data_IF_626587867409
#
_entry.id   IF_626587867409
#
_cell.length_a   1.000
_cell.length_b   1.000
_cell.length_c   1.000
_cell.angle_alpha   90.00
_cell.angle_beta   90.00
_cell.angle_gamma   90.00
#
_symmetry.space_group_name_H-M   'P 1'
#
loop_
_entity.id
_entity.type
_entity.pdbx_description
1 polymer ?
#
# COMPACT_ATOMS: atom_id res chain seq x y z
N UNK A 1 -12.13 -36.83 -3.74
CA UNK A 1 -12.93 -37.63 -4.14
C UNK A 1 -12.89 -38.46 -3.44
N UNK A 2 -14.07 -40.04 -3.39
CA UNK A 2 -14.31 -40.90 -2.68
C UNK A 2 -13.24 -42.07 -2.71
N UNK A 3 -12.93 -42.65 -1.92
CA UNK A 3 -12.13 -43.79 -2.11
C UNK A 3 -13.25 -44.80 -2.79
N UNK A 4 -11.84 -45.55 -3.93
CA UNK A 4 -13.30 -47.10 -4.65
C UNK A 4 -12.94 -46.20 -6.34
N UNK A 5 -13.37 -44.82 -5.99
CA UNK A 5 -13.69 -44.29 -7.63
C UNK A 5 -12.28 -44.30 -8.34
N UNK A 6 -13.28 -44.82 -10.15
CA UNK A 6 -12.25 -44.74 -11.15
C UNK A 6 -11.81 -43.33 -11.34
N UNK A 7 -11.03 -42.98 -11.43
CA UNK A 7 -10.59 -41.47 -12.12
C UNK A 7 -9.42 -41.07 -13.17
N UNK A 8 -9.99 -40.30 -14.36
CA UNK A 8 -8.45 -40.34 -15.48
C UNK A 8 -8.52 -38.97 -14.95
N UNK A 9 -7.01 -38.90 -15.09
CA UNK A 9 -6.09 -37.50 -15.16
C UNK A 9 -5.54 -37.63 -16.99
N UNK A 10 -6.02 -36.30 -17.41
CA UNK A 10 -5.61 -36.23 -18.65
C UNK A 10 -5.18 -34.07 -18.53
N UNK A 11 -4.66 -34.12 -19.75
CA UNK A 11 -3.88 -32.69 -20.56
C UNK A 11 -4.41 -31.90 -21.59
N UNK A 12 -5.06 -31.36 -21.72
CA UNK A 12 -5.46 -30.68 -22.79
C UNK A 12 -4.11 -31.02 -24.18
N UNK A 13 -5.17 -31.42 -25.09
CA UNK A 13 -4.06 -31.97 -26.45
C UNK A 13 -4.26 -31.01 -27.17
N UNK A 14 -2.70 -29.97 -27.03
CA UNK A 14 -2.44 -29.25 -28.05
C UNK A 14 -1.64 -29.47 -29.49
N UNK A 15 -2.57 -29.83 -31.02
CA UNK A 15 -1.49 -29.38 -31.68
C UNK A 15 -0.97 -28.91 -32.13
N UNK A 16 0.97 -29.17 -32.79
CA UNK A 16 1.78 -28.04 -33.29
C UNK A 16 0.81 -27.77 -34.68
N UNK A 17 0.97 -26.99 -35.01
CA UNK A 17 0.43 -26.22 -35.83
C UNK A 17 1.29 -26.65 -37.51
N UNK A 18 2.74 -26.61 -37.06
CA UNK A 18 3.35 -27.89 -38.20
C UNK A 18 2.86 -29.30 -38.94
N UNK A 19 2.16 -29.69 -38.18
CA UNK A 19 2.08 -31.35 -37.97
C UNK A 19 0.42 -32.05 -38.36
N UNK A 20 0.64 -32.54 -39.15
CA UNK A 20 -0.87 -33.49 -39.14
C UNK A 20 -1.16 -34.33 -37.88
N UNK A 21 -2.26 -34.54 -37.34
CA UNK A 21 -3.10 -34.89 -36.08
C UNK A 21 -2.10 -36.39 -36.00
N UNK A 22 -2.39 -37.07 -36.95
CA UNK A 22 -2.23 -38.47 -37.52
C UNK A 22 -0.31 -38.95 -37.22
N UNK A 23 0.57 -37.58 -37.79
CA UNK A 23 2.03 -37.68 -37.40
C UNK A 23 2.27 -37.44 -35.69
N UNK A 24 1.48 -36.32 -35.25
CA UNK A 24 1.08 -36.34 -33.52
C UNK A 24 0.84 -37.45 -33.03
N UNK A 25 0.05 -38.25 -33.13
CA UNK A 25 -0.37 -39.38 -32.73
C UNK A 25 0.72 -40.54 -32.26
N UNK A 26 1.39 -40.90 -34.06
CA UNK A 26 2.49 -41.38 -33.52
C UNK A 26 3.89 -40.98 -32.98
N UNK A 27 3.86 -39.75 -32.33
CA UNK A 27 4.65 -39.26 -31.35
C UNK A 27 4.54 -39.81 -30.17
N UNK A 28 3.23 -39.05 -29.58
CA UNK A 28 2.54 -39.70 -28.78
C UNK A 28 2.46 -41.34 -28.08
N UNK A 29 2.27 -41.73 -29.18
CA UNK A 29 2.78 -43.18 -29.30
C UNK A 29 4.34 -43.77 -28.75
N UNK A 30 5.21 -43.36 -29.60
CA UNK A 30 6.42 -43.26 -29.18
C UNK A 30 7.12 -43.25 -28.16
N UNK A 31 6.65 -42.05 -27.51
CA UNK A 31 6.63 -41.26 -25.86
C UNK A 31 6.29 -42.09 -25.02
N UNK A 32 5.42 -42.91 -25.37
CA UNK A 32 4.63 -44.26 -25.02
C UNK A 32 3.34 -43.66 -23.72
N UNK A 33 2.70 -43.34 -24.71
CA UNK A 33 1.15 -42.27 -24.35
C UNK A 33 0.71 -43.58 -25.54
N UNK A 34 -1.21 -44.32 -24.56
CA UNK A 34 -1.43 -44.91 -25.41
C UNK A 34 -2.98 -44.87 -25.51
N UNK A 35 -3.36 -43.58 -24.98
CA UNK A 35 -4.79 -42.94 -25.02
C UNK A 35 -5.43 -41.95 -25.05
N UNK A 36 -6.50 -41.39 -25.78
CA UNK A 36 -6.78 -39.68 -25.44
C UNK A 36 -8.11 -39.94 -25.16
N UNK A 37 -8.80 -39.02 -25.00
CA UNK A 37 -10.35 -38.62 -24.59
C UNK A 37 -10.78 -37.75 -25.77
N UNK A 38 -11.41 -37.79 -26.23
CA UNK A 38 -12.37 -37.22 -27.30
C UNK A 38 -13.63 -37.19 -27.09
N UNK A 39 -14.39 -35.79 -26.80
CA UNK A 39 -15.38 -35.86 -26.06
C UNK A 39 -15.80 -36.66 -25.88
N UNK A 40 -15.24 -36.78 -24.28
CA UNK A 40 -15.43 -37.78 -23.00
C UNK A 40 -15.17 -38.92 -22.93
N UNK A 41 -15.13 -39.85 -24.16
CA UNK A 41 -14.87 -41.07 -24.42
C UNK A 41 -13.19 -41.46 -24.49
N UNK A 42 -12.77 -42.37 -23.90
CA UNK A 42 -11.72 -42.87 -23.50
C UNK A 42 -11.23 -43.25 -24.79
N UNK A 43 -10.22 -43.12 -25.85
CA UNK A 43 -10.00 -44.39 -27.31
C UNK A 43 -8.90 -44.24 -27.08
N UNK A 44 -8.51 -45.69 -27.58
CA UNK A 44 -6.76 -45.99 -27.85
C UNK A 44 -6.16 -45.26 -28.97
N UNK A 45 -4.87 -44.61 -28.95
CA UNK A 45 -4.20 -44.22 -30.09
C UNK A 45 -4.20 -45.10 -31.71
N UNK A 46 -3.86 -46.17 -30.75
CA UNK A 46 -3.84 -47.36 -32.49
C UNK A 46 -5.28 -47.26 -33.14
N UNK A 47 -6.59 -47.15 -32.58
CA UNK A 47 -7.91 -46.88 -33.03
C UNK A 47 -8.56 -46.05 -34.02
N UNK A 48 -7.04 -44.70 -33.41
CA UNK A 48 -7.60 -43.42 -34.23
C UNK A 48 -6.73 -43.51 -35.01
N UNK A 49 -5.70 -44.00 -35.08
CA UNK A 49 -5.20 -43.65 -36.42
C UNK A 49 -5.56 -45.54 -37.46
N UNK A 50 -5.70 -46.28 -36.72
CA UNK A 50 -6.43 -47.28 -37.96
C UNK A 50 -7.90 -46.84 -38.43
N UNK A 51 -9.02 -46.26 -37.51
CA UNK A 51 -9.86 -45.63 -38.05
C UNK A 51 -10.03 -44.10 -39.14
N UNK A 52 -8.29 -43.50 -39.13
CA UNK A 52 -8.14 -42.56 -39.66
C UNK A 52 -9.05 -41.12 -39.14
N UNK A 53 -9.34 -41.33 -37.96
CA UNK A 53 -9.77 -40.03 -37.20
C UNK A 53 -8.91 -38.68 -37.17
N UNK A 54 -10.14 -37.93 -38.09
CA UNK A 54 -9.44 -36.50 -38.22
C UNK A 54 -10.06 -35.20 -37.23
N UNK A 55 -9.79 -34.91 -36.24
CA UNK A 55 -10.27 -33.99 -35.29
C UNK A 55 -11.27 -32.60 -35.82
N UNK A 56 -12.37 -32.35 -35.58
CA UNK A 56 -13.13 -31.32 -36.20
C UNK A 56 -12.90 -30.69 -34.88
N UNK A 57 -12.92 -29.22 -35.33
CA UNK A 57 -12.97 -27.89 -34.38
C UNK A 57 -14.01 -27.63 -33.33
N UNK A 58 -14.93 -28.70 -33.17
CA UNK A 58 -15.51 -28.62 -32.29
C UNK A 58 -15.29 -29.75 -31.32
N UNK A 59 -14.74 -30.88 -31.44
CA UNK A 59 -13.93 -32.41 -30.35
C UNK A 59 -13.24 -31.29 -29.37
N UNK A 60 -13.51 -31.84 -28.27
CA UNK A 60 -13.27 -32.01 -27.16
C UNK A 60 -11.39 -33.00 -27.05
N UNK A 61 -10.53 -32.58 -27.21
CA UNK A 61 -9.26 -33.98 -27.15
C UNK A 61 -8.55 -33.43 -25.78
N UNK A 62 -8.36 -34.94 -25.10
CA UNK A 62 -7.17 -34.42 -23.57
C UNK A 62 -6.01 -35.77 -23.75
N UNK A 63 -5.13 -35.78 -23.59
CA UNK A 63 -3.94 -36.51 -23.57
C UNK A 63 -4.17 -37.42 -21.58
N UNK A 64 -4.81 -38.65 -22.58
CA UNK A 64 -4.56 -39.74 -21.05
C UNK A 64 -3.56 -39.83 -20.31
N UNK A 65 -2.97 -39.24 -19.19
CA UNK A 65 -1.75 -39.27 -18.31
C UNK A 65 -1.94 -40.35 -17.67
N UNK A 66 -2.74 -40.73 -17.14
CA UNK A 66 -3.01 -42.10 -15.72
C UNK A 66 -4.54 -42.32 -15.41
N UNK A 67 -4.32 -43.43 -14.76
CA UNK A 67 -5.55 -43.25 -14.49
C UNK A 67 -5.54 -44.40 -12.93
N UNK A 68 -6.88 -44.21 -11.77
CA UNK A 68 -6.74 -44.12 -10.39
C UNK A 68 -7.56 -44.51 -10.35
N UNK A 69 -7.69 -45.41 -9.18
CA UNK A 69 -8.62 -46.08 -8.30
C UNK A 69 -8.35 -45.46 -6.96
N UNK A 70 -8.90 -44.40 -6.68
CA UNK A 70 -8.48 -44.04 -5.08
C UNK A 70 -8.42 -44.75 -4.24
N UNK A 71 -7.05 -44.59 -3.60
CA UNK A 71 -6.71 -45.52 -2.81
C UNK A 71 -6.49 -45.00 -1.31
N UNK A 72 -6.45 -45.43 0.04
CA UNK A 72 -5.33 -44.69 0.80
C UNK A 72 -4.10 -44.68 0.93
N UNK A 73 -3.50 -45.56 -0.01
CA UNK A 73 -1.70 -46.05 0.43
C UNK A 73 -0.73 -44.84 0.16
N UNK A 74 0.21 -44.80 0.93
CA UNK A 74 1.24 -43.53 0.66
C UNK A 74 1.34 -44.10 -1.02
N UNK A 75 2.14 -45.19 -1.04
CA UNK A 75 2.74 -45.37 -2.58
C UNK A 75 1.42 -44.76 -3.51
N UNK A 76 0.26 -44.94 -3.70
CA UNK A 76 -0.63 -44.58 -4.39
C UNK A 76 -0.37 -43.15 -4.32
N UNK A 77 -0.42 -42.25 -3.36
CA UNK A 77 -0.69 -40.99 -3.45
C UNK A 77 1.07 -40.52 -4.08
N UNK A 78 1.85 -40.39 -3.64
CA UNK A 78 3.36 -40.64 -4.45
C UNK A 78 3.17 -40.82 -5.96
N UNK A 79 2.68 -42.02 -6.60
CA UNK A 79 2.51 -42.27 -8.06
C UNK A 79 0.98 -40.81 -8.66
N UNK A 80 0.02 -40.83 -7.78
CA UNK A 80 -0.76 -39.41 -8.14
C UNK A 80 -0.03 -38.57 -8.43
N UNK A 81 1.37 -38.15 -7.54
CA UNK A 81 2.06 -36.55 -7.48
C UNK A 81 2.91 -36.62 -8.75
N UNK A 82 3.56 -37.70 -9.13
CA UNK A 82 4.46 -38.03 -10.20
C UNK A 82 3.33 -37.57 -11.41
N UNK A 83 2.37 -38.25 -11.64
CA UNK A 83 1.48 -38.15 -12.66
C UNK A 83 0.69 -36.77 -13.12
N UNK A 84 0.87 -35.92 -12.07
CA UNK A 84 -0.26 -34.79 -11.58
C UNK A 84 1.31 -33.80 -12.68
N UNK A 85 2.33 -34.31 -12.04
CA UNK A 85 3.37 -33.44 -12.64
C UNK A 85 3.23 -33.73 -14.38
N UNK A 86 3.56 -34.76 -14.71
CA UNK A 86 3.40 -35.09 -15.94
C UNK A 86 2.52 -34.50 -16.69
N UNK A 87 1.39 -34.38 -16.23
CA UNK A 87 0.05 -33.74 -16.61
C UNK A 87 -0.09 -32.47 -16.98
N UNK A 88 0.86 -31.83 -15.84
CA UNK A 88 1.02 -30.02 -15.85
C UNK A 88 1.66 -30.03 -16.90
N UNK A 89 2.93 -30.93 -17.16
CA UNK A 89 4.40 -30.35 -17.93
C UNK A 89 3.48 -30.73 -19.50
N UNK A 90 2.95 -31.98 -19.61
CA UNK A 90 2.50 -32.24 -21.13
C UNK A 90 0.92 -31.03 -21.32
N UNK A 91 0.28 -30.40 -20.40
CA UNK A 91 -0.69 -29.66 -21.01
C UNK A 91 -0.20 -28.19 -20.21
N UNK A 92 1.14 -28.19 -20.69
CA UNK A 92 1.58 -26.53 -20.23
C UNK A 92 1.38 -25.56 -19.03
N UNK A 93 0.79 -26.32 -17.71
CA UNK A 93 0.78 -25.47 -16.56
C UNK A 93 -1.52 -25.75 -16.42
N UNK A 94 -2.21 -26.87 -17.59
CA UNK A 94 -3.68 -26.92 -17.62
C UNK A 94 -3.32 -28.63 -16.93
N UNK A 95 -4.41 -29.19 -16.60
CA UNK A 95 -4.72 -30.31 -16.63
C UNK A 95 -6.14 -30.83 -16.09
N UNK A 96 -6.91 -32.27 -16.37
CA UNK A 96 -8.09 -32.21 -15.74
C UNK A 96 -8.13 -33.44 -15.31
N UNK A 97 -8.78 -33.16 -14.14
CA UNK A 97 -9.58 -34.94 -13.80
C UNK A 97 -11.04 -35.08 -14.52
N UNK A 98 -10.99 -36.64 -14.83
CA UNK A 98 -12.76 -36.49 -15.26
C UNK A 98 -12.96 -38.39 -14.05
N UNK A 99 -14.57 -38.38 -13.91
CA UNK A 99 -15.03 -39.00 -13.29
C UNK A 99 -16.50 -39.34 -13.83
N UNK A 100 -16.98 -40.41 -13.93
CA UNK A 100 -18.10 -41.12 -14.67
C UNK A 100 -19.36 -40.35 -13.89
N UNK A 101 -19.04 -39.70 -12.08
CA UNK A 101 -20.16 -39.57 -11.47
C UNK A 101 -20.18 -38.37 -11.33
N UNK A 102 -19.05 -37.58 -11.43
CA UNK A 102 -18.60 -36.14 -11.29
C UNK A 102 -17.98 -35.13 -12.17
N UNK A 103 -18.34 -35.97 -13.71
CA UNK A 103 -17.42 -35.07 -14.48
C UNK A 103 -16.39 -34.70 -14.47
N UNK A 104 -16.24 -33.42 -15.16
CA UNK A 104 -14.65 -32.98 -15.46
C UNK A 104 -14.66 -32.04 -14.72
N UNK A 105 -13.42 -32.08 -13.69
CA UNK A 105 -12.80 -30.94 -13.22
C UNK A 105 -11.55 -30.66 -13.56
N UNK A 106 -11.30 -29.30 -14.50
CA UNK A 106 -10.18 -28.99 -14.49
C UNK A 106 -9.28 -28.11 -13.55
N UNK A 107 -7.68 -27.79 -13.87
CA UNK A 107 -6.73 -27.50 -13.18
C UNK A 107 -6.31 -26.81 -13.59
N UNK A 108 -5.61 -25.35 -13.45
CA UNK A 108 -4.87 -24.22 -13.82
C UNK A 108 -3.61 -24.29 -12.68
N UNK A 109 -2.36 -24.72 -13.11
CA UNK A 109 -1.16 -23.89 -12.47
C UNK A 109 -0.76 -22.44 -12.53
N UNK A 110 -1.46 -22.14 -13.88
CA UNK A 110 -0.79 -20.61 -14.42
C UNK A 110 -1.63 -19.73 -13.40
N UNK A 111 -1.39 -18.51 -13.23
CA UNK A 111 -1.94 -17.78 -12.33
C UNK A 111 -2.99 -16.71 -13.68
N UNK A 112 -4.27 -17.42 -14.44
CA UNK A 112 -4.89 -17.74 -15.06
C UNK A 112 -6.53 -17.68 -14.67
N UNK A 113 -7.42 -17.42 -15.45
CA UNK A 113 -8.90 -17.21 -15.04
C UNK A 113 -9.54 -16.90 -16.91
N UNK A 114 -10.49 -17.48 -17.20
CA UNK A 114 -11.19 -17.41 -18.76
C UNK A 114 -9.93 -17.52 -20.09
N UNK A 115 -9.26 -17.68 -19.70
CA UNK A 115 -8.13 -17.81 -20.98
C UNK A 115 -7.04 -16.42 -20.80
N UNK A 116 -7.17 -15.73 -19.51
CA UNK A 116 -6.32 -14.85 -19.40
C UNK A 116 -5.53 -15.08 -18.42
N UNK A 117 -3.89 -15.08 -19.13
CA UNK A 117 -2.95 -14.56 -18.12
C UNK A 117 -2.52 -13.60 -17.43
N UNK A 118 -2.52 -13.91 -16.12
CA UNK A 118 -2.34 -12.24 -14.87
C UNK A 118 -0.67 -12.74 -14.63
N UNK A 119 -0.22 -11.34 -14.40
CA UNK A 119 0.99 -11.20 -13.20
C UNK A 119 0.60 -11.60 -12.10
N UNK A 120 1.71 -12.51 -11.72
CA UNK A 120 1.64 -13.08 -10.56
C UNK A 120 2.13 -12.27 -9.47
N UNK A 121 1.04 -11.71 -8.32
CA UNK A 121 1.35 -10.95 -7.39
C UNK A 121 3.07 -11.01 -6.99
N UNK A 122 3.52 -9.82 -6.96
CA UNK A 122 4.98 -9.86 -6.46
C UNK A 122 4.46 -8.73 -5.28
N UNK A 123 5.50 -8.03 -4.40
CA UNK A 123 6.09 -7.06 -3.99
C UNK A 123 6.64 -5.47 -5.07
N UNK A 124 7.30 -5.79 -6.13
CA UNK A 124 7.45 -5.05 -7.15
C UNK A 124 6.50 -4.60 -7.71
N UNK A 125 5.10 -5.72 -8.09
CA UNK A 125 3.87 -5.23 -8.22
C UNK A 125 3.41 -4.09 -7.56
N UNK A 126 3.68 -4.02 -6.72
CA UNK A 126 3.19 -2.75 -5.53
C UNK A 126 3.96 -1.50 -5.47
N UNK A 127 5.24 -2.02 -5.95
CA UNK A 127 5.58 -0.58 -6.07
C UNK A 127 6.14 0.52 -6.87
N UNK A 128 5.62 1.74 -6.71
CA UNK A 128 5.72 2.18 -7.93
C UNK A 128 6.97 2.96 -8.19
N UNK A 129 8.00 2.94 -7.46
CA UNK A 129 8.91 3.06 -7.74
C UNK A 129 9.87 2.43 -8.87
N UNK A 130 9.33 1.05 -8.40
CA UNK A 130 9.55 -0.03 -9.34
C UNK A 130 8.71 0.10 -11.04
N UNK A 131 9.72 0.04 -12.05
CA UNK A 131 9.15 -0.14 -13.72
C UNK A 131 7.95 -1.44 -13.82
N UNK A 132 8.07 -2.56 -12.65
CA UNK A 132 7.10 -3.67 -12.80
C UNK A 132 5.86 -3.58 -12.35
N UNK A 133 5.81 -2.48 -11.04
CA UNK A 133 4.71 -1.68 -10.81
C UNK A 133 4.11 -0.73 -11.07
N UNK A 134 5.11 0.54 -12.01
CA UNK A 134 4.65 1.86 -11.90
C UNK A 134 3.48 1.67 -13.31
N UNK A 135 2.89 2.57 -12.88
CA UNK A 135 1.82 3.43 -14.15
C UNK A 135 3.00 3.59 -15.64
N UNK A 136 2.57 2.93 -16.86
CA UNK A 136 3.23 2.68 -17.54
C UNK A 136 3.29 4.18 -18.14
N UNK A 137 2.03 5.14 -18.44
CA UNK A 137 1.85 6.33 -18.69
C UNK A 137 2.28 7.39 -18.12
N UNK A 138 2.54 7.36 -16.42
CA UNK A 138 3.22 8.42 -15.93
C UNK A 138 4.19 7.98 -14.93
N UNK A 139 4.96 6.73 -15.48
CA UNK A 139 6.28 6.22 -14.76
C UNK A 139 5.95 6.43 -13.44
N UNK A 140 4.93 6.03 -12.57
CA UNK A 140 5.06 6.03 -11.12
C UNK A 140 4.57 7.38 -10.52
N UNK A 141 4.62 8.48 -11.24
CA UNK A 141 4.18 10.01 -10.89
C UNK A 141 3.48 10.20 -10.35
N UNK A 142 2.25 9.62 -10.75
CA UNK A 142 0.87 9.81 -10.66
C UNK A 142 0.27 10.78 -11.48
N UNK A 143 0.78 12.07 -12.16
CA UNK A 143 0.70 13.08 -12.48
C UNK A 143 1.48 12.97 -14.08
N UNK A 144 0.62 13.48 -14.65
CA UNK A 144 1.07 14.06 -16.26
C UNK A 144 1.27 15.35 -16.62
N UNK A 145 2.00 16.22 -17.27
CA UNK A 145 2.04 17.38 -18.06
C UNK A 145 0.57 17.33 -18.86
N UNK A 146 -0.16 18.57 -18.09
CA UNK A 146 -1.17 18.45 -19.16
C UNK A 146 -1.70 20.18 -19.11
N UNK A 147 -2.83 20.35 -19.86
CA UNK A 147 -3.48 21.81 -20.03
C UNK A 147 -3.72 22.10 -18.25
N UNK A 148 -3.46 23.40 -18.00
CA UNK A 148 -4.04 23.23 -16.82
C UNK A 148 -5.68 24.15 -16.77
N UNK A 149 -6.34 23.96 -16.68
CA UNK A 149 -7.63 24.47 -16.93
C UNK A 149 -7.59 25.83 -15.97
N UNK A 150 -7.19 26.13 -14.99
CA UNK A 150 -7.39 27.22 -14.14
C UNK A 150 -6.59 28.18 -14.48
N UNK A 151 -5.26 28.04 -15.33
CA UNK A 151 -4.33 29.17 -16.47
C UNK A 151 -5.27 29.28 -17.64
N UNK A 152 -6.04 28.75 -18.22
CA UNK A 152 -6.25 28.55 -19.79
C UNK A 152 -7.52 30.19 -19.49
N UNK A 153 -7.67 30.59 -18.37
CA UNK A 153 -8.50 31.83 -18.53
C UNK A 153 -7.94 33.11 -19.08
N UNK A 154 -7.02 33.35 -18.97
CA UNK A 154 -5.99 34.35 -19.85
C UNK A 154 -5.68 34.14 -20.86
N UNK A 155 -6.23 33.99 -21.97
CA UNK A 155 -6.03 33.78 -23.36
C UNK A 155 -5.95 35.48 -23.60
N UNK A 156 -4.42 36.44 -23.41
CA UNK A 156 -4.48 37.14 -24.80
C UNK A 156 -3.68 36.99 -25.60
N UNK A 157 -3.63 36.87 -26.94
CA UNK A 157 -2.62 36.15 -27.94
C UNK A 157 -1.18 35.91 -27.99
N UNK A 158 -1.06 34.82 -28.05
CA UNK A 158 0.60 34.51 -28.46
C UNK A 158 1.44 34.31 -27.48
N UNK A 159 1.00 33.29 -26.54
CA UNK A 159 2.23 32.78 -24.85
C UNK A 159 2.08 31.64 -24.91
N UNK A 160 3.76 31.18 -24.77
CA UNK A 160 4.28 29.77 -24.50
C UNK A 160 3.41 28.75 -23.90
N UNK A 161 3.02 27.92 -24.93
CA UNK A 161 2.34 26.76 -24.39
C UNK A 161 2.89 26.35 -22.99
N UNK A 162 4.22 26.36 -22.90
CA UNK A 162 4.55 25.97 -21.55
C UNK A 162 4.31 26.57 -20.00
N UNK A 163 4.02 28.30 -20.25
CA UNK A 163 3.47 28.87 -18.98
C UNK A 163 1.78 28.33 -18.80
N UNK A 164 0.72 27.57 -19.23
CA UNK A 164 -0.46 27.05 -19.80
C UNK A 164 -0.36 25.22 -19.02
N UNK A 165 1.05 24.55 -19.14
CA UNK A 165 1.00 23.21 -19.08
C UNK A 165 0.93 23.01 -17.09
N UNK A 166 0.51 22.40 -16.52
CA UNK A 166 0.50 22.40 -15.18
C UNK A 166 0.25 20.57 -15.27
N UNK A 167 0.78 19.94 -14.09
CA UNK A 167 0.99 18.73 -13.35
C UNK A 167 -0.95 18.44 -13.06
N UNK A 168 -1.30 17.86 -13.84
CA UNK A 168 -2.83 16.79 -13.57
C UNK A 168 -2.79 15.65 -13.47
N UNK A 169 -3.84 15.28 -13.19
CA UNK A 169 -3.79 13.72 -12.42
C UNK A 169 -3.44 12.89 -13.74
N UNK A 170 -2.89 11.81 -13.79
CA UNK A 170 -2.67 11.18 -14.46
C UNK A 170 -4.30 10.14 -14.77
N UNK A 171 -4.29 10.22 -16.11
CA UNK A 171 -5.96 9.52 -16.28
C UNK A 171 -6.09 7.93 -16.03
N UNK A 172 -4.53 7.39 -16.99
CA UNK A 172 -4.88 6.18 -17.13
C UNK A 172 -4.56 5.27 -15.33
N UNK A 173 -4.17 6.18 -14.06
CA UNK A 173 -4.01 5.37 -13.15
C UNK A 173 -4.90 6.08 -11.94
N UNK A 174 -5.26 7.48 -12.32
CA UNK A 174 -6.19 8.58 -11.63
C UNK A 174 -5.57 8.83 -10.16
N UNK A 175 -3.92 8.71 -10.18
CA UNK A 175 -3.18 9.30 -8.93
C UNK A 175 -2.54 8.42 -8.43
N UNK A 176 -3.27 6.83 -8.39
CA UNK A 176 -2.72 5.67 -8.07
C UNK A 176 -1.41 5.17 -8.32
N UNK A 177 -0.47 5.95 -9.36
CA UNK A 177 0.54 6.14 -9.39
C UNK A 177 1.00 4.15 -10.10
N UNK A 178 0.28 3.42 -9.89
CA UNK A 178 0.07 2.22 -10.30
C UNK A 178 -0.51 1.25 -12.00
N UNK A 179 0.12 0.26 -12.51
CA UNK A 179 -0.46 -0.08 -13.22
C UNK A 179 -1.95 -1.04 -13.11
N UNK A 180 -2.41 -0.97 -14.31
CA UNK A 180 -3.77 -1.57 -13.72
C UNK A 180 -3.80 -3.32 -13.16
N UNK A 181 -3.14 -3.73 -13.77
CA UNK A 181 -2.95 -4.97 -12.99
C UNK A 181 -2.69 -5.14 -11.98
N UNK A 182 -1.77 -4.31 -10.87
CA UNK A 182 -2.09 -4.08 -9.62
C UNK A 182 -3.14 -4.06 -8.81
N UNK A 183 -4.40 -3.33 -9.69
CA UNK A 183 -5.59 -3.42 -9.05
C UNK A 183 -6.67 -4.02 -8.97
N UNK A 184 -6.44 -5.73 -10.15
CA UNK A 184 -6.92 -6.61 -9.41
C UNK A 184 -6.95 -7.79 -8.13
N UNK A 185 -5.93 -7.28 -7.88
CA UNK A 185 -4.96 -7.84 -6.29
C UNK A 185 -6.01 -6.32 -5.01
N UNK A 186 -6.96 -7.19 -4.42
CA UNK A 186 -7.84 -6.59 -3.22
C UNK A 186 -7.82 -7.09 -2.11
N UNK A 187 -7.74 -6.55 -0.82
CA UNK A 187 -7.25 -6.97 0.05
C UNK A 187 -8.90 -6.23 1.20
N UNK A 188 -9.30 -7.44 1.82
CA UNK A 188 -10.42 -6.48 2.48
C UNK A 188 -11.51 -5.69 1.35
N UNK A 189 -11.32 -5.65 0.36
CA UNK A 189 -11.94 -5.52 -0.82
C UNK A 189 -11.56 -4.43 -1.57
N UNK A 190 -10.31 -3.70 -0.99
CA UNK A 190 -9.92 -2.66 -1.23
C UNK A 190 -8.54 -2.44 -2.30
N UNK A 191 -8.11 -1.79 -3.38
CA UNK A 191 -7.14 -2.03 -3.96
C UNK A 191 -5.68 -1.21 -3.11
N UNK A 192 -4.94 -1.76 -3.68
CA UNK A 192 -3.34 -1.02 -3.00
C UNK A 192 -3.68 1.11 -3.15
N UNK A 193 -4.37 1.06 -4.30
CA UNK A 193 -4.15 2.90 -4.92
C UNK A 193 -5.55 3.59 -3.97
N UNK A 194 -6.51 2.25 -3.74
CA UNK A 194 -7.86 3.06 -2.37
C UNK A 194 -6.97 2.99 -0.90
N UNK A 195 -6.14 2.11 -0.16
CA UNK A 195 -5.62 1.92 0.65
C UNK A 195 -4.76 3.20 1.02
N UNK A 196 -3.90 3.45 0.22
CA UNK A 196 -3.10 4.55 0.15
C UNK A 196 -3.48 6.02 -0.34
N UNK A 197 -4.71 6.19 -0.99
CA UNK A 197 -5.24 7.61 -1.07
C UNK A 197 -6.92 8.08 0.03
N UNK A 198 -6.74 6.87 1.24
CA UNK A 198 -7.55 7.04 2.18
C UNK A 198 -6.99 8.00 3.02
N UNK A 199 -7.80 8.98 3.63
CA UNK A 199 -7.30 9.52 5.22
C UNK A 199 -6.63 8.67 5.91
N UNK A 200 -5.49 9.16 7.15
CA UNK A 200 -4.79 8.22 7.99
C UNK A 200 -6.13 7.88 9.24
N UNK A 201 -7.32 9.03 9.30
CA UNK A 201 -8.06 9.07 10.69
C UNK A 201 -8.83 8.06 10.24
N UNK A 202 -9.12 7.73 8.76
CA UNK A 202 -10.41 6.35 8.51
C UNK A 202 -9.51 5.25 7.66
N UNK A 203 -8.02 5.38 7.61
CA UNK A 203 -7.87 4.12 7.66
C UNK A 203 -7.14 3.16 8.51
N UNK A 204 -6.95 4.28 9.69
CA UNK A 204 -6.83 3.41 11.16
C UNK A 204 -7.89 2.13 11.59
N UNK A 205 -9.55 2.87 11.22
CA UNK A 205 -9.98 2.10 11.92
C UNK A 205 -10.64 0.97 10.81
N UNK A 206 -10.26 1.38 9.75
CA UNK A 206 -10.33 -0.06 8.29
C UNK A 206 -9.57 -1.09 8.77
N UNK A 207 -8.31 -0.88 8.89
CA UNK A 207 -7.43 -1.72 8.94
C UNK A 207 -7.60 -2.73 10.44
N UNK A 208 -8.02 -2.03 11.18
CA UNK A 208 -8.35 -2.66 12.96
C UNK A 208 -9.68 -3.65 12.35
N UNK A 209 -10.28 -3.02 11.58
CA UNK A 209 -11.77 -3.72 11.54
C UNK A 209 -11.91 -5.02 10.07
N UNK A 210 -10.61 -4.87 9.82
CA UNK A 210 -9.96 -5.87 8.27
C UNK A 210 -10.57 -7.17 8.88
N UNK A 211 -11.28 -7.96 8.46
CA UNK A 211 -11.28 -9.66 7.72
C UNK A 211 -10.49 -10.35 7.08
N UNK A 212 -9.77 -11.09 7.85
CA UNK A 212 -9.40 -12.14 6.86
C UNK A 212 -9.32 -13.42 7.23
N UNK A 213 -9.23 -14.48 6.99
CA UNK A 213 -9.08 -15.87 7.20
C UNK A 213 -8.19 -16.53 8.06
N UNK A 214 -7.86 -17.34 8.75
CA UNK A 214 -7.69 -17.91 10.20
C UNK A 214 -6.21 -17.81 9.70
N UNK A 215 -6.26 -18.13 8.34
CA UNK A 215 -4.64 -18.63 7.37
C UNK A 215 -4.21 -17.29 7.26
N UNK A 216 -4.79 -16.63 6.67
CA UNK A 216 -4.04 -15.03 6.31
C UNK A 216 -3.46 -14.28 7.50
N UNK A 217 -4.28 -14.18 8.71
CA UNK A 217 -3.77 -13.91 9.76
C UNK A 217 -2.96 -14.34 10.48
N UNK A 218 -2.25 -16.00 10.62
CA UNK A 218 -1.52 -16.26 10.71
C UNK A 218 -0.08 -15.50 9.92
N UNK A 219 -0.12 -15.76 9.20
CA UNK A 219 0.34 -15.04 7.97
C UNK A 219 0.97 -12.97 8.32
N UNK A 220 -0.31 -12.29 8.23
CA UNK A 220 0.24 -10.91 7.92
C UNK A 220 0.07 -10.57 9.33
N UNK A 221 -0.09 -10.91 10.40
CA UNK A 221 -0.22 -10.37 12.22
C UNK A 221 0.34 -9.80 12.31
N UNK A 222 2.28 -10.27 12.35
CA UNK A 222 3.06 -9.01 12.12
C UNK A 222 2.96 -7.84 11.49
N UNK A 223 2.24 -8.31 9.97
CA UNK A 223 2.37 -6.87 9.34
C UNK A 223 1.55 -6.32 9.65
N UNK A 224 0.44 -7.03 9.86
CA UNK A 224 -0.94 -5.67 10.78
C UNK A 224 -0.81 -5.07 12.07
N UNK A 225 0.25 -5.62 13.11
CA UNK A 225 0.31 -4.95 13.97
C UNK A 225 1.54 -3.83 13.85
N UNK A 226 2.59 -3.59 13.00
CA UNK A 226 2.92 -2.94 12.82
C UNK A 226 2.73 -1.85 11.96
N UNK A 227 1.52 -2.10 10.84
CA UNK A 227 1.13 -0.83 9.97
C UNK A 227 0.03 -0.34 11.06
N UNK A 228 -0.50 -0.97 11.99
CA UNK A 228 -1.76 -0.43 12.67
C UNK A 228 -0.90 0.42 13.62
N UNK A 229 0.07 0.34 14.36
CA UNK A 229 0.94 1.04 15.11
C UNK A 229 1.59 1.96 14.48
N UNK A 230 1.87 2.18 13.49
CA UNK A 230 2.60 3.06 13.11
C UNK A 230 1.05 4.39 12.40
N UNK A 231 0.19 3.52 11.80
CA UNK A 231 -1.20 4.60 11.82
C UNK A 231 -1.42 5.43 13.14
N UNK A 232 -1.62 4.89 14.19
CA UNK A 232 -1.59 5.06 15.51
C UNK A 232 -1.18 6.45 15.78
N UNK A 233 0.67 6.39 15.59
CA UNK A 233 1.34 7.08 15.71
C UNK A 233 1.39 8.31 14.95
N UNK A 234 0.76 8.29 13.80
CA UNK A 234 0.35 9.38 12.48
C UNK A 234 -0.93 10.45 12.87
N UNK A 235 -1.48 9.49 13.38
CA UNK A 235 -2.85 9.75 13.85
C UNK A 235 -3.10 10.60 15.41
N UNK A 236 -1.92 10.11 16.28
CA UNK A 236 -1.64 11.04 17.56
C UNK A 236 -0.89 12.31 17.39
N UNK A 237 -0.18 12.14 15.81
CA UNK A 237 0.66 13.53 16.22
C UNK A 237 -0.10 14.96 15.30
N UNK A 238 -1.61 14.09 15.10
CA UNK A 238 -2.17 15.03 14.14
C UNK A 238 -2.03 15.19 12.77
N UNK A 239 -1.79 13.85 12.35
CA UNK A 239 -1.44 13.58 10.89
C UNK A 239 -2.47 12.83 10.12
N UNK A 240 -3.71 13.20 10.91
CA UNK A 240 -4.91 12.00 10.56
C UNK A 240 -5.45 12.76 9.32
N UNK A 241 -5.18 13.50 8.63
CA UNK A 241 -6.07 14.34 7.77
C UNK A 241 -5.22 13.87 6.27
N UNK A 242 -4.12 13.30 6.51
CA UNK A 242 -3.16 13.20 5.40
C UNK A 242 -3.67 11.73 4.75
N UNK A 243 -2.89 11.70 3.84
CA UNK A 243 -2.84 9.92 3.21
C UNK A 243 -1.73 9.65 2.67
N UNK A 244 -1.16 8.42 2.99
CA UNK A 244 -0.15 8.31 2.32
C UNK A 244 0.47 8.33 0.79
N UNK A 245 -0.82 9.00 0.00
CA UNK A 245 -0.05 9.11 -1.54
C UNK A 245 0.00 10.28 -1.63
N UNK A 246 0.15 10.97 -0.23
CA UNK A 246 0.57 12.39 -0.02
C UNK A 246 1.93 12.57 -0.86
N UNK A 247 2.27 13.24 -1.48
CA UNK A 247 3.82 13.86 -1.83
C UNK A 247 4.37 14.55 -0.65
N UNK A 248 5.68 14.38 -0.76
CA UNK A 248 6.37 14.40 0.33
C UNK A 248 7.06 16.35 0.62
N UNK A 249 7.26 16.68 -0.92
CA UNK A 249 7.53 17.98 -1.04
C UNK A 249 6.11 18.67 -1.09
N UNK A 250 5.02 18.45 -0.75
CA UNK A 250 3.94 19.47 -0.61
C UNK A 250 3.75 19.20 0.76
N UNK A 251 4.48 19.07 2.43
CA UNK A 251 4.14 19.07 3.85
C UNK A 251 4.54 19.99 3.62
N UNK A 252 4.16 20.69 4.86
CA UNK A 252 4.38 22.07 5.64
C UNK A 252 5.55 21.02 6.74
N UNK A 253 6.63 22.59 6.88
CA UNK A 253 7.48 22.10 7.90
C UNK A 253 6.99 21.36 9.16
N UNK A 254 6.22 22.05 10.04
CA UNK A 254 5.60 21.11 10.78
C UNK A 254 4.77 19.65 10.59
N UNK A 255 4.14 19.91 9.66
CA UNK A 255 4.07 18.46 9.11
C UNK A 255 4.92 17.53 8.63
N UNK A 256 5.98 17.45 8.33
CA UNK A 256 7.40 16.74 7.73
C UNK A 256 7.73 16.66 8.74
N UNK A 257 8.19 17.65 10.13
CA UNK A 257 8.85 17.27 11.34
C UNK A 257 8.50 16.15 12.17
N UNK A 258 6.79 16.21 12.20
CA UNK A 258 5.57 15.35 12.88
C UNK A 258 5.83 14.10 12.28
N UNK A 259 6.07 14.14 11.01
CA UNK A 259 6.18 12.58 10.01
C UNK A 259 7.40 12.20 10.33
N UNK A 260 8.65 12.78 10.93
CA UNK A 260 10.27 12.14 11.31
C UNK A 260 9.89 11.72 12.50
N UNK A 261 9.29 12.30 13.41
CA UNK A 261 8.76 12.04 15.00
C UNK A 261 7.85 10.45 15.19
N UNK A 262 6.89 10.75 14.28
CA UNK A 262 6.25 9.00 14.27
C UNK A 262 7.33 7.96 13.38
N UNK A 263 8.18 8.39 12.83
CA UNK A 263 8.77 7.49 12.65
C UNK A 263 9.93 7.26 13.25
N UNK A 264 10.62 8.25 14.41
CA UNK A 264 11.09 7.62 14.87
C UNK A 264 10.90 6.45 16.17
N UNK A 265 9.60 7.26 16.82
CA UNK A 265 8.49 6.11 17.18
C UNK A 265 8.52 4.97 17.38
N UNK A 266 8.51 4.65 15.54
CA UNK A 266 8.01 3.37 15.24
C UNK A 266 9.11 2.23 15.01
N UNK A 267 10.32 3.35 15.53
CA UNK A 267 11.91 2.25 15.39
C UNK A 267 11.98 1.98 16.89
N UNK A 268 13.12 1.21 17.09
CA UNK A 268 13.32 0.32 18.34
C UNK A 268 14.68 1.05 18.64
N UNK A 269 15.04 1.93 18.52
CA UNK A 269 15.96 2.76 18.51
C UNK A 269 16.02 3.69 20.55
N UNK A 270 16.82 2.96 20.90
CA UNK A 270 17.14 3.42 22.53
C UNK A 270 18.79 3.98 22.41
N UNK A 271 18.59 4.75 23.65
CA UNK A 271 19.80 5.20 23.57
C UNK A 271 20.61 6.50 22.53
N UNK A 272 19.38 7.21 22.04
CA UNK A 272 20.12 8.15 21.17
C UNK A 272 19.70 9.56 21.45
N UNK A 273 19.77 10.44 21.00
CA UNK A 273 19.97 11.48 21.51
C UNK A 273 19.00 12.42 20.47
N UNK A 274 17.83 12.73 20.56
CA UNK A 274 16.75 13.60 19.53
C UNK A 274 17.19 14.97 20.02
N UNK A 275 16.80 15.40 18.89
CA UNK A 275 17.14 17.47 18.83
C UNK A 275 16.35 17.57 18.27
N UNK A 276 14.97 18.87 19.08
CA UNK A 276 14.14 18.95 18.02
C UNK A 276 14.13 20.63 17.95
N UNK A 277 13.37 21.07 17.25
CA UNK A 277 13.77 22.74 16.46
C UNK A 277 12.17 22.82 16.47
N UNK A 278 11.32 23.65 17.91
CA UNK A 278 10.11 24.33 17.84
C UNK A 278 9.59 23.33 17.19
N UNK A 279 8.86 21.56 17.67
CA UNK A 279 7.81 21.15 17.40
C UNK A 279 6.80 21.50 17.57
N UNK A 280 6.52 22.15 18.30
CA UNK A 280 4.96 22.90 18.28
C UNK A 280 4.27 23.62 17.30
N UNK A 281 5.45 23.98 16.09
CA UNK A 281 5.13 25.11 14.88
C UNK A 281 3.96 24.48 14.30
N UNK A 282 2.42 25.11 14.29
CA UNK A 282 1.64 24.82 13.21
C UNK A 282 0.51 23.90 14.05
N UNK A 283 1.20 24.27 15.09
CA UNK A 283 -0.02 22.82 15.77
C UNK A 283 -1.55 23.70 16.19
N UNK A 284 -2.47 23.53 16.75
CA UNK A 284 -2.96 23.60 17.62
C UNK A 284 -3.45 23.52 18.85
N UNK A 285 -2.98 24.42 19.38
CA UNK A 285 -2.95 24.69 21.03
C UNK A 285 -3.52 22.74 21.78
N UNK A 286 -4.87 22.56 21.40
CA UNK A 286 -5.25 20.75 21.67
C UNK A 286 -4.61 19.54 21.21
N UNK A 287 -3.56 19.86 19.95
CA UNK A 287 -3.08 18.83 19.59
C UNK A 287 -1.78 18.85 19.91
N UNK A 288 -0.87 20.26 20.60
CA UNK A 288 0.34 20.08 21.70
C UNK A 288 0.35 18.98 22.58
N UNK A 289 -0.79 18.73 22.81
CA UNK A 289 -0.81 17.78 24.73
C UNK A 289 -0.34 16.36 23.92
N UNK A 290 -1.18 16.20 22.76
CA UNK A 290 -0.36 14.41 21.81
C UNK A 290 1.06 14.33 21.46
N UNK A 291 1.74 15.90 21.43
CA UNK A 291 2.83 16.00 21.06
C UNK A 291 3.76 15.79 22.17
N UNK A 292 3.23 16.39 23.39
CA UNK A 292 3.90 15.82 24.70
C UNK A 292 4.30 14.69 25.26
N UNK A 293 2.81 14.11 24.73
CA UNK A 293 3.17 12.35 25.07
C UNK A 293 3.96 11.89 24.39
N UNK A 294 4.42 12.20 23.15
CA UNK A 294 5.14 11.60 22.56
C UNK A 294 6.62 12.04 22.94
N UNK A 295 6.86 13.30 23.41
CA UNK A 295 8.24 13.28 23.92
C UNK A 295 8.61 12.82 24.92
N UNK A 296 7.41 12.35 25.68
CA UNK A 296 7.86 11.94 27.03
C UNK A 296 8.38 10.20 27.16
N UNK A 297 7.06 10.04 25.80
CA UNK A 297 7.36 8.13 25.23
C UNK A 297 8.84 7.85 24.41
N UNK A 298 9.04 8.59 23.89
CA UNK A 298 10.76 8.74 23.05
C UNK A 298 11.70 8.91 24.52
N UNK A 299 11.51 9.68 25.90
CA UNK A 299 12.09 10.09 26.46
C UNK A 299 12.31 8.67 27.19
N UNK A 300 10.89 8.36 27.78
CA UNK A 300 10.90 6.64 28.29
C UNK A 300 11.28 5.39 27.66
N UNK A 301 11.72 5.15 26.56
CA UNK A 301 11.98 4.75 25.53
C UNK A 301 13.79 4.52 26.05
N UNK A 302 14.18 5.44 26.89
CA UNK A 302 15.59 5.21 27.13
C UNK A 302 16.20 6.01 26.00
N UNK A 303 16.04 7.25 25.57
CA UNK A 303 16.21 7.81 24.62
C UNK A 303 16.28 9.48 25.44
N UNK A 304 17.35 10.39 24.95
CA UNK A 304 17.50 11.63 25.62
C UNK A 304 17.00 12.77 24.29
N UNK A 305 15.85 13.45 25.12
CA UNK A 305 15.30 14.16 24.17
C UNK A 305 14.83 15.89 24.71
N UNK A 306 16.21 16.30 23.42
CA UNK A 306 16.24 18.18 23.71
C UNK A 306 15.38 18.67 22.74
N UNK A 307 14.87 19.82 23.47
CA UNK A 307 14.12 20.66 22.36
C UNK A 307 14.12 22.34 22.88
N UNK A 308 13.92 22.85 21.86
CA UNK A 308 14.47 24.37 21.44
C UNK A 308 12.58 24.38 21.55
N UNK A 309 12.01 25.54 22.00
CA UNK A 309 10.32 25.58 22.31
C UNK A 309 10.52 26.88 23.18
N UNK A 310 9.27 27.20 23.17
CA UNK A 310 8.48 28.62 23.33
C UNK A 310 7.26 28.45 24.08
N UNK A 311 6.53 27.15 23.67
CA UNK A 311 5.33 27.32 24.77
C UNK A 311 5.19 26.80 25.94
N UNK A 312 4.34 27.54 26.87
CA UNK A 312 4.32 27.34 28.06
C UNK A 312 4.39 25.91 28.65
N UNK A 313 3.37 25.09 27.75
CA UNK A 313 3.05 23.45 28.61
C UNK A 313 4.33 22.72 28.31
N UNK A 314 4.99 23.14 26.89
CA UNK A 314 6.44 22.47 26.85
C UNK A 314 6.90 22.37 27.82
N UNK A 315 7.64 23.76 28.47
CA UNK A 315 8.43 24.28 29.06
C UNK A 315 8.72 23.76 30.37
N UNK A 316 6.94 23.61 31.31
CA UNK A 316 6.16 23.37 31.99
C UNK A 316 6.52 21.80 32.58
N UNK A 317 6.25 20.96 31.53
CA UNK A 317 6.54 19.56 31.28
C UNK A 317 8.28 18.94 31.34
N UNK A 318 8.79 19.89 31.25
CA UNK A 318 10.90 20.05 31.12
C UNK A 318 11.21 19.21 32.42
N UNK A 319 11.97 18.31 32.39
CA UNK A 319 12.68 17.49 33.20
C UNK A 319 13.65 17.93 33.90
N UNK A 320 14.25 19.26 32.61
CA UNK A 320 15.54 20.02 32.60
C UNK A 320 15.16 21.23 31.95
N UNK A 321 15.59 22.66 32.31
CA UNK A 321 15.35 23.37 31.55
C UNK A 321 16.33 24.47 31.28
N UNK A 322 16.89 24.62 30.11
CA UNK A 322 18.10 25.62 29.97
C UNK A 322 17.55 26.71 29.02
N UNK A 323 18.06 28.06 30.16
CA UNK A 323 17.25 29.17 29.66
C UNK A 323 18.28 30.19 28.87
N UNK A 324 18.32 30.87 27.68
CA UNK A 324 19.60 30.83 26.75
C UNK A 324 18.57 32.55 26.66
N UNK A 325 19.84 33.59 26.98
CA UNK A 325 19.22 34.94 26.67
C UNK A 325 20.31 35.92 27.31
N UNK A 326 20.44 37.40 27.74
CA UNK A 326 19.22 37.50 28.08
C UNK A 326 17.91 38.34 26.74
N UNK A 327 18.85 38.43 25.86
CA UNK A 327 18.46 39.36 24.42
C UNK A 327 19.40 38.35 23.59
N UNK A 328 18.51 38.84 22.01
CA UNK A 328 19.12 38.54 20.99
C UNK A 328 20.46 39.00 20.34
N UNK A 329 21.31 38.07 19.68
CA UNK A 329 22.86 38.31 19.21
C UNK A 329 23.58 38.66 19.79
N UNK A 330 24.64 40.20 19.62
CA UNK A 330 25.70 39.84 21.06
C UNK A 330 24.95 40.51 22.40
N UNK A 331 23.75 40.75 22.65
CA UNK A 331 23.07 40.57 24.22
C UNK A 331 22.96 39.51 24.48
N UNK A 332 22.97 38.59 23.62
CA UNK A 332 22.31 36.84 24.25
C UNK A 332 23.77 36.11 24.33
N UNK A 333 23.28 34.55 24.72
CA UNK A 333 24.35 33.53 24.05
C UNK A 333 24.94 33.35 25.43
N UNK A 334 24.57 33.49 26.74
CA UNK A 334 24.57 32.99 28.21
C UNK A 334 23.32 32.62 28.40
N UNK A 335 23.57 30.94 29.45
CA UNK A 335 22.49 30.37 29.92
C UNK A 335 22.51 31.19 30.90
N UNK A 336 20.89 31.36 31.14
CA UNK A 336 20.30 32.62 32.58
C UNK A 336 20.32 31.62 33.56
N UNK A 337 19.58 30.59 33.12
CA UNK A 337 19.32 29.41 34.09
C UNK A 337 19.81 28.38 33.15
N UNK A 338 19.93 26.94 34.12
CA UNK A 338 19.80 25.48 33.89
C UNK A 338 19.83 24.81 34.81
N UNK A 339 18.77 23.96 34.88
CA UNK A 339 18.27 23.12 35.98
C UNK A 339 16.68 22.72 36.18
N UNK A 340 16.39 21.68 37.08
CA UNK A 340 15.18 21.43 37.47
C UNK A 340 13.87 22.27 37.39
N UNK A 341 12.79 22.14 36.09
CA UNK A 341 11.50 23.27 36.29
C UNK A 341 11.11 23.70 37.61
N UNK A 342 11.06 22.89 38.31
CA UNK A 342 10.77 23.75 39.91
C UNK A 342 11.70 24.56 40.32
N UNK A 343 12.44 24.59 40.39
CA UNK A 343 13.35 25.72 40.44
C UNK A 343 13.81 27.12 39.43
N UNK A 344 13.04 26.63 38.20
CA UNK A 344 13.15 27.57 37.18
C UNK A 344 12.09 28.77 37.31
N UNK A 345 11.14 28.92 37.84
CA UNK A 345 9.99 29.65 38.19
C UNK A 345 10.21 30.63 39.11
N UNK A 346 11.29 30.37 39.63
CA UNK A 346 12.25 31.19 40.84
C UNK A 346 13.32 31.96 40.30
N UNK A 347 13.57 31.31 38.55
CA UNK A 347 14.63 32.11 38.38
C UNK A 347 14.52 33.59 37.46
N UNK A 348 15.54 34.13 37.86
CA UNK A 348 15.77 35.91 37.41
C UNK A 348 15.96 35.64 35.71
N UNK A 349 14.60 34.89 34.97
CA UNK A 349 15.17 35.39 33.46
C UNK A 349 13.84 36.42 32.93
N UNK A 350 13.78 36.13 31.71
CA UNK A 350 12.83 37.06 30.93
C UNK A 350 12.03 35.82 30.98
N UNK A 351 12.09 34.57 30.46
CA UNK A 351 11.05 33.54 30.61
C UNK A 351 10.54 33.38 32.06
N UNK A 352 11.12 33.14 32.94
CA UNK A 352 10.61 32.74 33.98
C UNK A 352 9.50 33.94 34.70
N UNK A 353 9.98 35.66 33.91
CA UNK A 353 8.88 36.12 34.44
C UNK A 353 7.85 35.77 33.80
N UNK A 354 7.57 35.80 32.28
CA UNK A 354 6.46 35.66 32.04
C UNK A 354 5.51 34.15 31.66
N UNK A 355 6.14 33.06 32.58
CA UNK A 355 5.45 31.80 32.86
C UNK A 355 4.84 32.66 34.64
N UNK A 356 5.80 33.20 35.18
CA UNK A 356 5.10 33.75 36.44
C UNK A 356 4.34 34.81 36.18
N UNK A 357 3.63 35.18 35.02
CA UNK A 357 2.66 35.93 34.87
C UNK A 357 3.00 37.39 35.40
N UNK A 358 4.37 38.04 35.66
CA UNK A 358 5.01 39.07 36.15
C UNK A 358 4.94 40.20 34.85
N UNK A 359 5.14 39.41 33.99
CA UNK A 359 5.15 39.67 32.29
C UNK A 359 4.29 39.30 32.04
N UNK A 360 3.43 40.17 30.45
CA UNK A 360 2.37 39.27 30.06
C UNK A 360 1.93 40.12 29.04
N UNK A 361 1.55 39.05 27.79
CA UNK A 361 0.82 40.43 27.12
C UNK A 361 -0.56 41.07 27.22
N UNK A 362 -1.10 42.13 27.42
CA UNK A 362 -1.94 42.95 27.92
C UNK A 362 -3.04 42.90 26.63
N UNK A 363 -4.72 41.91 26.93
CA UNK A 363 -5.55 42.13 26.01
C UNK A 363 -5.76 43.28 25.94
N UNK A 364 -5.48 43.98 24.34
CA UNK A 364 -6.64 45.04 23.99
C UNK A 364 -7.52 46.25 25.14
N UNK A 365 -7.97 46.55 25.92
CA UNK A 365 -9.27 47.05 26.30
C UNK A 365 -10.53 47.64 25.21
N UNK A 366 -9.96 47.80 24.17
CA UNK A 366 -10.79 48.43 23.09
C UNK A 366 -10.32 47.69 21.85
N UNK A 367 -11.37 46.71 21.36
CA UNK A 367 -11.34 46.23 19.91
C UNK A 367 -11.37 47.04 19.04
N UNK A 368 -10.80 47.22 18.00
CA UNK A 368 -11.02 48.33 16.54
C UNK A 368 -12.14 47.66 15.93
N UNK A 369 -13.02 48.95 15.75
CA UNK A 369 -14.26 48.53 14.96
C UNK A 369 -13.72 48.15 13.07
N UNK A 370 -14.45 47.52 12.44
CA UNK A 370 -13.56 47.18 10.91
C UNK A 370 -14.66 48.17 10.59
N UNK A 371 -13.90 48.89 9.55
CA UNK A 371 -13.97 49.93 8.35
C UNK A 371 -14.28 49.43 6.98
N UNK A 372 -13.83 48.36 6.34
CA UNK A 372 -13.66 47.47 5.29
C UNK A 372 -13.80 46.24 5.33
N UNK A 373 -14.70 45.14 4.26
CA UNK A 373 -14.81 44.02 4.88
C UNK A 373 -13.98 43.25 3.47
N UNK A 374 -13.56 41.69 3.08
CA UNK A 374 -13.61 41.07 1.99
C UNK A 374 -13.92 40.33 1.99
N UNK A 375 -15.19 39.94 1.29
CA UNK A 375 -16.10 38.59 1.19
C UNK A 375 -15.06 37.26 0.37
N UNK A 376 -15.16 36.30 1.01
CA UNK A 376 -14.87 35.03 0.00
C UNK A 376 -16.24 34.31 -0.67
N UNK A 377 -16.21 34.50 -1.60
CA UNK A 377 -17.64 33.55 -1.94
C UNK A 377 -17.21 32.41 -3.10
N UNK A 378 -17.73 31.64 -2.65
CA UNK A 378 -17.35 29.88 -3.45
C UNK A 378 -15.88 29.59 -3.36
N UNK A 379 -15.37 28.83 -2.11
CA UNK A 379 -14.33 28.87 -1.87
C UNK A 379 -14.28 27.34 -1.55
N UNK A 380 -13.69 26.60 -2.84
CA UNK A 380 -13.64 25.18 -2.83
C UNK A 380 -11.96 24.59 -2.95
N UNK A 381 -11.13 25.13 -2.84
CA UNK A 381 -9.76 24.50 -3.04
C UNK A 381 -9.49 23.83 -2.11
N UNK A 382 -8.98 22.05 -1.92
CA UNK A 382 -8.93 21.28 -1.20
C UNK A 382 -10.43 20.83 -0.43
N UNK A 383 -10.16 21.18 1.05
CA UNK A 383 -10.87 20.57 1.92
C UNK A 383 -11.44 21.66 2.38
N UNK A 384 -11.95 22.72 1.17
CA UNK A 384 -12.79 23.78 1.66
C UNK A 384 -13.96 23.62 1.15
N UNK A 385 -14.98 23.61 2.03
CA UNK A 385 -16.63 23.47 1.68
C UNK A 385 -17.26 24.91 1.37
N UNK A 386 -17.28 24.86 0.28
CA UNK A 386 -18.32 26.48 -0.45
C UNK A 386 -18.31 27.69 1.02
N UNK A 387 -17.13 27.98 1.44
CA UNK A 387 -17.09 28.77 2.31
C UNK A 387 -17.60 30.09 1.50
N UNK A 388 -18.14 31.17 2.34
CA UNK A 388 -18.65 32.07 2.30
C UNK A 388 -18.18 33.88 2.78
#
# INVERSE_FOLDING_TARGET
MPIGQAVVLASPWICPTERSFSEHLRILQMQGYTRLMVDQKPTTIADLLDFGFEPQPSHQIWLVIDRFHIQQEESFWHRVADSIQTAFFEGHGQCMIWSEEQGTQAFDHRFSLDGIDFMEPSVGLFGFNNPQGACPKCEGFGKVLGVDSDLVHQIQYRVMLSKYRGTTVCPSCEGGRLRPEATYVRVGGFTMAQWVSTPLEDLQPMMEQLSISPLQQKIADRLLNEITSRLKAMNRLGLGYLTLNRGAGTLSGGEFQRMNLATSLGSPLVGSTYVLDEPSIGLHSKDTQALLQVLIELRDLGNTVMVVEHDEDVVKLADWVIDVGPLAGVYGGHIQYSGPYEQFEQADSLTAQYIRGLERIDLPTIRRPWQKSVNLNGVFIHNLKNIQ
#
